data_IF_021025488948
#
_entry.id   IF_021025488948
#
_cell.length_a   1.000
_cell.length_b   1.000
_cell.length_c   1.000
_cell.angle_alpha   90.00
_cell.angle_beta   90.00
_cell.angle_gamma   90.00
#
_symmetry.space_group_name_H-M   'P 1'
#
loop_
_entity.id
_entity.type
_entity.pdbx_description
1 polymer ?
#
# COMPACT_ATOMS: atom_id res chain seq x y z
N UNK A 1 -23.12 13.67 2.94
CA UNK A 1 -22.31 14.62 3.14
C UNK A 1 -21.36 14.71 4.30
N UNK A 2 -20.48 13.24 3.50
CA UNK A 2 -19.41 13.10 4.17
C UNK A 2 -18.24 14.04 3.82
N UNK A 3 -18.17 14.43 3.07
CA UNK A 3 -17.30 15.99 2.57
C UNK A 3 -17.12 17.01 3.91
N UNK A 4 -18.56 17.25 3.81
CA UNK A 4 -18.73 18.71 4.85
C UNK A 4 -18.14 18.28 6.12
N UNK A 5 -18.15 16.78 6.52
CA UNK A 5 -18.06 16.65 7.98
C UNK A 5 -16.43 16.08 8.00
N UNK A 6 -15.59 16.05 7.25
CA UNK A 6 -14.50 15.78 7.00
C UNK A 6 -13.48 16.42 6.70
N UNK A 7 -12.58 16.80 7.13
CA UNK A 7 -10.93 17.39 7.15
C UNK A 7 -9.85 16.70 5.87
N UNK A 8 -10.04 15.54 5.74
CA UNK A 8 -9.75 14.26 5.05
C UNK A 8 -10.58 13.93 4.45
N UNK A 9 -10.57 13.63 3.04
CA UNK A 9 -11.30 12.84 1.98
C UNK A 9 -10.63 11.83 1.40
N UNK A 10 -10.62 10.30 1.97
CA UNK A 10 -9.89 8.95 0.78
C UNK A 10 -11.01 8.28 -0.08
N UNK A 11 -10.63 8.88 -1.18
CA UNK A 11 -11.54 8.57 -2.22
C UNK A 11 -11.84 7.02 -2.56
N UNK A 12 -12.42 5.64 -2.11
CA UNK A 12 -11.96 4.27 -1.57
C UNK A 12 -13.29 3.70 -3.23
N UNK A 13 -12.78 3.95 -4.08
CA UNK A 13 -13.67 3.70 -5.18
C UNK A 13 -12.42 2.90 -6.35
N UNK A 14 -13.83 2.44 -7.28
CA UNK A 14 -12.62 1.96 -8.65
C UNK A 14 -12.75 2.84 -9.52
N UNK A 15 -11.25 2.66 -10.14
CA UNK A 15 -11.53 4.27 -11.54
C UNK A 15 -12.07 4.32 -12.10
N UNK A 16 -12.82 3.80 -12.83
CA UNK A 16 -13.88 4.43 -13.60
C UNK A 16 -15.07 5.13 -12.95
N UNK A 17 -15.10 4.85 -11.86
CA UNK A 17 -16.31 6.07 -11.35
C UNK A 17 -15.96 7.19 -10.53
N UNK A 18 -14.79 7.25 -10.31
CA UNK A 18 -13.95 8.26 -9.55
C UNK A 18 -14.63 9.75 -10.26
N UNK A 19 -14.86 9.97 -11.03
CA UNK A 19 -15.34 11.44 -11.95
C UNK A 19 -16.50 11.59 -11.47
N UNK A 20 -17.10 10.49 -11.67
CA UNK A 20 -18.90 10.71 -11.30
C UNK A 20 -19.28 10.70 -9.95
N UNK A 21 -18.48 10.40 -9.10
CA UNK A 21 -18.31 10.27 -7.42
C UNK A 21 -17.37 11.80 -7.00
N UNK A 22 -16.62 12.16 -7.40
CA UNK A 22 -16.31 13.14 -6.81
C UNK A 22 -16.52 14.54 -7.63
N UNK A 23 -17.23 14.53 -8.83
CA UNK A 23 -17.45 15.96 -10.17
C UNK A 23 -18.35 16.93 -9.02
N UNK A 24 -19.59 16.19 -8.38
CA UNK A 24 -20.60 16.58 -8.00
C UNK A 24 -20.05 17.25 -6.71
N UNK A 25 -19.45 16.91 -5.53
CA UNK A 25 -18.31 17.31 -4.54
C UNK A 25 -17.19 17.96 -4.72
N UNK A 26 -16.49 18.40 -6.05
CA UNK A 26 -15.46 19.16 -6.37
C UNK A 26 -15.50 21.04 -5.62
N UNK A 27 -16.69 21.87 -5.69
CA UNK A 27 -16.28 22.78 -4.60
C UNK A 27 -15.75 22.53 -3.08
N UNK A 28 -17.01 21.46 -3.04
CA UNK A 28 -16.42 20.95 -1.16
C UNK A 28 -15.31 20.68 -0.97
N UNK A 29 -14.61 20.60 -1.85
CA UNK A 29 -13.05 19.27 -1.78
C UNK A 29 -11.66 20.75 -1.53
N UNK A 30 -12.04 21.52 -2.09
CA UNK A 30 -11.45 23.00 -1.87
C UNK A 30 -10.59 22.65 -0.83
N UNK A 31 -11.28 22.95 0.44
CA UNK A 31 -10.62 23.61 1.52
C UNK A 31 -10.48 21.77 2.47
N UNK A 32 -10.44 20.91 1.92
CA UNK A 32 -9.93 19.71 2.29
C UNK A 32 -8.80 19.19 1.73
N UNK A 33 -8.20 18.00 1.99
CA UNK A 33 -6.50 17.26 2.10
C UNK A 33 -7.74 16.09 0.95
N UNK A 34 -7.37 15.57 -0.30
CA UNK A 34 -7.52 14.30 -0.55
C UNK A 34 -6.38 13.17 -0.70
N UNK A 35 -6.31 12.20 -0.02
CA UNK A 35 -5.41 11.52 -0.06
C UNK A 35 -6.36 10.44 -1.21
N UNK A 36 -5.86 10.18 -2.43
CA UNK A 36 -6.19 8.97 -3.45
C UNK A 36 -5.70 7.73 -2.42
N UNK A 37 -6.58 6.76 -3.03
CA UNK A 37 -5.94 5.44 -3.09
C UNK A 37 -6.54 4.92 -4.27
N UNK A 38 -6.84 5.13 -5.71
CA UNK A 38 -7.69 4.83 -6.70
C UNK A 38 -6.33 4.72 -7.65
N UNK A 39 -6.15 3.51 -8.15
CA UNK A 39 -5.13 2.86 -8.85
C UNK A 39 -5.24 3.84 -10.22
N UNK A 40 -3.83 4.09 -10.83
CA UNK A 40 -4.03 4.60 -12.22
C UNK A 40 -4.16 6.37 -12.25
N UNK A 41 -4.48 6.52 -10.81
CA UNK A 41 -4.87 8.39 -10.98
C UNK A 41 -3.63 8.85 -9.82
N UNK A 42 -2.64 9.07 -10.56
CA UNK A 42 -1.47 10.56 -10.18
C UNK A 42 -1.92 11.53 -9.69
N UNK A 43 -0.35 12.45 -9.01
CA UNK A 43 -0.93 13.52 -9.09
C UNK A 43 -1.67 14.38 -10.15
N UNK A 44 -1.02 14.34 -11.03
CA UNK A 44 -0.83 15.28 -12.33
C UNK A 44 -2.55 15.23 -12.80
N UNK A 45 -3.09 14.00 -12.66
CA UNK A 45 -4.60 13.50 -13.13
C UNK A 45 -5.45 14.34 -11.69
N UNK A 46 -4.79 14.47 -10.61
CA UNK A 46 -5.64 15.10 -9.78
C UNK A 46 -5.75 16.20 -9.89
N UNK A 47 -4.45 17.09 -10.51
CA UNK A 47 -4.35 18.34 -10.38
C UNK A 47 -5.06 18.92 -11.74
N UNK A 48 -5.36 18.12 -12.71
CA UNK A 48 -6.32 18.68 -13.83
C UNK A 48 -7.65 18.32 -13.58
N UNK A 49 -8.12 17.46 -12.30
CA UNK A 49 -9.21 17.45 -12.54
C UNK A 49 -9.97 18.14 -10.85
N UNK A 50 -8.96 17.99 -9.96
CA UNK A 50 -9.65 18.90 -8.92
C UNK A 50 -9.63 20.11 -8.89
N UNK A 51 -10.04 21.63 -8.61
CA UNK A 51 -10.34 22.36 -7.82
C UNK A 51 -9.32 23.15 -7.79
N UNK A 52 -8.53 24.30 -8.70
CA UNK A 52 -7.06 24.85 -7.78
C UNK A 52 -6.57 24.87 -6.90
N UNK A 53 -6.16 24.61 -6.28
CA UNK A 53 -5.80 24.75 -4.98
C UNK A 53 -5.84 23.65 -3.84
N UNK A 54 -6.95 22.73 -4.07
CA UNK A 54 -7.31 21.94 -3.21
C UNK A 54 -5.98 20.76 -3.19
N UNK A 55 -5.63 20.91 -1.97
CA UNK A 55 -4.31 19.40 -1.39
C UNK A 55 -4.45 18.58 -1.47
N UNK A 56 -3.62 17.40 -2.03
CA UNK A 56 -3.81 16.40 -2.76
C UNK A 56 -2.39 15.19 -2.79
N UNK A 57 -2.55 14.04 -2.19
CA UNK A 57 -1.62 12.52 -2.32
C UNK A 57 -2.04 11.76 -3.77
N UNK A 58 -0.83 11.38 -3.88
CA UNK A 58 -1.76 9.79 -4.80
C UNK A 58 -1.09 8.65 -4.20
N UNK A 59 -1.01 7.42 -3.58
CA UNK A 59 -1.03 6.51 -2.88
C UNK A 59 -1.45 5.06 -3.19
N UNK A 60 -1.06 4.12 -3.15
CA UNK A 60 -1.11 2.80 -2.89
C UNK A 60 -1.31 1.64 -2.52
N UNK A 61 -1.82 1.83 -1.56
CA UNK A 61 -2.28 0.54 -0.43
C UNK A 61 -2.07 -0.91 -0.78
N UNK A 62 -2.00 -1.56 -0.10
CA UNK A 62 -2.38 -3.55 -0.40
C UNK A 62 -2.63 -3.64 1.22
N UNK A 63 -3.53 -4.89 0.83
CA UNK A 63 -4.71 -5.67 2.03
C UNK A 63 -4.00 -5.42 2.92
N UNK A 64 -2.93 -5.82 3.37
CA UNK A 64 -2.12 -6.02 5.17
C UNK A 64 -2.42 -4.71 5.59
N UNK A 65 -3.16 -3.38 4.96
CA UNK A 65 -3.02 -2.46 5.79
C UNK A 65 -4.05 -2.13 6.82
N UNK A 66 -5.01 -3.42 6.62
CA UNK A 66 -5.92 -4.02 7.44
C UNK A 66 -5.82 -4.59 8.95
N UNK A 67 -4.64 -4.85 8.65
CA UNK A 67 -3.98 -5.59 10.10
C UNK A 67 -2.52 -4.44 10.71
N UNK A 68 -2.83 -3.17 10.40
CA UNK A 68 -1.53 -2.32 10.58
C UNK A 68 -0.26 -3.02 9.64
N UNK A 69 -0.05 -3.68 8.71
CA UNK A 69 1.47 -4.58 8.11
C UNK A 69 1.73 -3.69 6.35
N UNK A 70 1.28 -2.81 6.20
CA UNK A 70 0.25 -2.24 5.33
C UNK A 70 1.92 -1.61 4.20
N UNK A 71 2.15 -1.89 3.02
CA UNK A 71 2.45 -0.80 2.57
C UNK A 71 1.59 0.31 1.28
N UNK A 72 2.14 1.19 1.83
CA UNK A 72 1.57 2.76 1.03
C UNK A 72 2.66 3.41 -0.11
N UNK A 73 2.65 2.81 -0.95
CA UNK A 73 2.98 3.52 -2.27
C UNK A 73 2.61 5.02 -1.98
N UNK A 74 3.46 6.39 -1.75
CA UNK A 74 3.11 7.84 -2.07
C UNK A 74 3.75 8.13 -2.90
N UNK A 75 2.82 8.94 -4.05
CA UNK A 75 4.09 10.24 -5.19
C UNK A 75 4.49 11.14 -4.41
N UNK A 76 5.68 11.02 -4.48
CA UNK A 76 6.64 12.04 -3.92
C UNK A 76 6.53 13.61 -4.35
N UNK A 77 5.45 13.62 -5.54
CA UNK A 77 5.39 15.34 -6.04
C UNK A 77 3.07 14.96 -5.43
N UNK A 78 3.50 15.96 -4.49
CA UNK A 78 2.02 16.33 -3.91
C UNK A 78 1.81 17.76 -3.97
N UNK A 79 0.90 18.23 -3.17
CA UNK A 79 1.06 19.72 -2.55
C UNK A 79 0.34 20.04 -1.59
N UNK A 80 0.45 19.00 -0.76
CA UNK A 80 0.29 19.34 0.54
C UNK A 80 1.29 19.92 1.23
N UNK A 81 1.16 20.73 2.47
CA UNK A 81 1.62 21.68 3.46
C UNK A 81 2.92 20.78 4.21
N UNK A 82 3.93 21.51 4.61
CA UNK A 82 4.91 20.57 5.48
C UNK A 82 4.21 19.65 7.02
N UNK A 83 3.27 20.91 7.24
CA UNK A 83 2.53 19.96 8.39
C UNK A 83 1.39 19.07 8.18
N UNK A 84 0.77 19.11 6.89
CA UNK A 84 -0.12 18.67 6.04
C UNK A 84 0.56 16.96 6.31
N UNK A 85 2.09 16.87 5.30
CA UNK A 85 2.94 15.94 4.90
C UNK A 85 2.95 15.18 6.33
N UNK A 86 3.36 15.81 7.22
CA UNK A 86 3.84 15.21 8.58
C UNK A 86 2.12 14.41 9.29
N UNK A 87 1.37 15.19 9.28
CA UNK A 87 -0.08 14.66 9.51
C UNK A 87 -0.32 13.19 8.42
N UNK A 88 -0.01 13.15 7.61
CA UNK A 88 -0.20 11.94 6.65
C UNK A 88 0.57 11.06 7.50
N UNK A 89 1.84 11.71 7.44
CA UNK A 89 3.08 10.40 8.05
C UNK A 89 2.48 9.63 9.27
N UNK A 90 1.74 10.62 9.75
CA UNK A 90 1.72 10.21 11.41
C UNK A 90 0.76 9.38 12.04
N UNK A 91 -0.53 9.62 10.48
CA UNK A 91 -1.86 8.91 10.32
C UNK A 91 -1.49 7.37 9.81
N UNK A 92 -0.92 7.39 8.59
CA UNK A 92 -0.74 6.55 7.84
C UNK A 92 -0.01 5.63 8.00
N UNK A 93 1.45 6.01 8.69
CA UNK A 93 2.27 5.32 9.23
C UNK A 93 2.06 4.49 10.51
N UNK A 94 1.37 4.45 10.93
CA UNK A 94 0.91 3.40 12.17
C UNK A 94 0.17 2.15 11.56
N UNK A 95 -0.57 2.26 10.06
CA UNK A 95 -0.92 1.02 9.53
C UNK A 95 -0.25 0.79 8.43
N UNK A 96 0.65 1.29 7.49
CA UNK A 96 1.45 1.11 6.77
C UNK A 96 2.52 1.61 6.70
N UNK A 97 4.31 0.84 5.92
CA UNK A 97 5.12 1.44 5.76
C UNK A 97 4.81 2.67 4.72
N UNK A 98 5.05 3.73 4.77
CA UNK A 98 4.35 4.85 3.76
C UNK A 98 6.37 4.49 3.01
N UNK A 99 5.76 4.62 1.44
CA UNK A 99 6.99 4.49 0.20
C UNK A 99 7.45 6.10 -0.32
N UNK A 100 7.72 6.74 -0.51
CA UNK A 100 7.75 7.78 -1.81
C UNK A 100 8.50 7.22 -1.99
N UNK A 101 7.59 7.35 -4.13
CA UNK A 101 8.12 6.94 -5.29
C UNK A 101 7.81 8.39 -6.12
N UNK A 102 8.95 8.10 -7.34
CA UNK A 102 8.34 9.18 -8.07
C UNK A 102 7.50 8.84 -9.07
N UNK A 103 6.79 10.07 -10.04
CA UNK A 103 5.83 9.34 -11.09
C UNK A 103 5.90 8.34 -12.21
N UNK A 104 7.55 8.12 -12.26
CA UNK A 104 7.72 7.27 -13.07
C UNK A 104 8.12 5.88 -12.33
N UNK A 105 7.59 5.74 -10.80
CA UNK A 105 8.53 4.40 -10.25
C UNK A 105 6.56 4.03 -9.98
N UNK A 106 5.57 4.95 -9.79
CA UNK A 106 4.42 5.08 -9.20
C UNK A 106 3.94 3.33 -9.62
N UNK A 107 3.66 3.28 -11.08
CA UNK A 107 2.91 1.97 -11.57
C UNK A 107 3.93 0.69 -10.96
N UNK A 108 5.33 0.76 -11.26
CA UNK A 108 6.75 -0.44 -10.57
C UNK A 108 6.01 -0.86 -9.13
N UNK A 109 5.60 0.42 -8.40
CA UNK A 109 5.80 0.07 -7.03
C UNK A 109 4.32 0.01 -6.97
N UNK A 110 3.42 0.35 -7.30
CA UNK A 110 1.62 -0.37 -7.19
C UNK A 110 2.04 -1.74 -7.49
N UNK A 111 2.42 -2.05 -8.71
CA UNK A 111 2.49 -3.69 -9.04
C UNK A 111 3.33 -4.52 -7.65
N UNK A 112 4.63 -3.53 -6.81
CA UNK A 112 4.90 -4.39 -5.97
C UNK A 112 4.31 -4.52 -4.50
N UNK A 113 3.92 -3.43 -4.60
CA UNK A 113 2.88 -3.32 -2.86
C UNK A 113 1.24 -3.97 -3.31
N UNK A 114 1.22 -3.76 -3.89
CA UNK A 114 -0.53 -3.57 -4.54
C UNK A 114 -0.72 -5.30 -4.99
N UNK A 115 0.21 -5.84 -5.72
CA UNK A 115 0.02 -7.14 -6.29
C UNK A 115 0.58 -8.32 -5.51
N UNK A 116 1.35 -8.07 -4.89
CA UNK A 116 2.62 -9.06 -4.16
C UNK A 116 1.29 -10.11 -3.02
N UNK A 117 0.82 -9.37 -2.56
CA UNK A 117 0.24 -9.92 -1.62
C UNK A 117 -0.49 -11.45 -2.10
N UNK A 118 -1.02 -11.39 -3.39
CA UNK A 118 -2.25 -12.27 -3.93
C UNK A 118 -0.76 -13.28 -4.38
N UNK A 119 0.24 -13.09 -4.75
CA UNK A 119 1.34 -14.02 -5.41
C UNK A 119 1.94 -14.41 -3.91
N UNK A 120 1.89 -13.61 -3.05
CA UNK A 120 2.27 -14.36 -1.65
C UNK A 120 1.48 -15.79 -0.83
N UNK A 121 0.18 -15.24 -1.17
CA UNK A 121 -0.70 -16.64 -0.96
C UNK A 121 -0.67 -17.52 -1.90
N UNK A 122 -0.44 -17.33 -2.99
CA UNK A 122 -0.02 -18.12 -4.44
C UNK A 122 0.97 -19.28 -3.86
N UNK A 123 2.47 -18.68 -3.18
CA UNK A 123 3.28 -19.29 -2.73
C UNK A 123 3.09 -19.98 -1.35
N UNK A 124 2.51 -19.08 -0.70
CA UNK A 124 1.67 -20.04 0.82
C UNK A 124 0.97 -21.03 0.57
N UNK A 125 0.35 -21.23 -0.38
CA UNK A 125 -0.69 -22.67 -0.65
C UNK A 125 0.19 -23.55 -1.43
N UNK A 126 1.15 -23.33 -2.11
CA UNK A 126 2.47 -24.37 -2.65
C UNK A 126 3.01 -24.96 -1.42
N UNK A 127 3.57 -23.91 -0.54
CA UNK A 127 4.24 -24.45 0.61
C UNK A 127 2.96 -25.15 1.54
N UNK A 128 2.22 -25.03 1.67
CA UNK A 128 0.96 -25.72 2.21
C UNK A 128 0.46 -27.16 1.42
N UNK A 129 0.56 -27.24 0.37
CA UNK A 129 0.64 -28.02 -0.69
C UNK A 129 1.95 -29.82 -0.09
N UNK A 130 3.19 -28.50 -0.13
CA UNK A 130 4.32 -29.27 0.13
C UNK A 130 3.74 -29.97 1.06
N UNK A 131 3.85 -29.46 2.52
CA UNK A 131 3.80 -29.60 3.75
C UNK A 131 2.56 -31.28 3.99
N UNK A 132 1.45 -31.10 3.50
CA UNK A 132 0.42 -31.45 3.19
C UNK A 132 0.97 -33.23 2.65
N UNK A 133 1.75 -33.08 1.44
CA UNK A 133 2.35 -34.22 0.35
C UNK A 133 3.32 -35.49 1.94
N UNK A 134 4.01 -34.57 2.79
CA UNK A 134 4.75 -35.21 3.07
C UNK A 134 4.17 -35.41 4.91
N UNK A 135 2.83 -35.48 5.38
CA UNK A 135 2.43 -35.90 6.13
C UNK A 135 2.29 -34.71 7.31
N UNK A 136 2.15 -33.02 7.21
CA UNK A 136 1.83 -32.77 8.28
C UNK A 136 0.22 -31.92 7.92
N UNK A 137 -0.59 -31.58 8.69
CA UNK A 137 -1.97 -31.04 8.64
C UNK A 137 -1.94 -30.36 8.04
N UNK A 138 -2.70 -29.63 7.28
CA UNK A 138 -2.97 -28.85 6.22
C UNK A 138 -2.65 -27.20 7.26
N UNK A 139 -3.80 -27.41 8.23
CA UNK A 139 -3.57 -26.39 9.28
C UNK A 139 -2.49 -26.20 9.70
N UNK A 140 -1.28 -26.96 9.76
CA UNK A 140 0.20 -26.94 10.25
C UNK A 140 0.98 -26.16 9.60
N UNK A 141 0.70 -26.64 8.10
CA UNK A 141 1.34 -26.56 6.98
C UNK A 141 1.17 -25.30 7.14
N UNK A 142 -0.05 -24.53 6.59
CA UNK A 142 -0.39 -22.88 6.37
C UNK A 142 0.58 -22.06 7.83
N UNK A 143 -0.07 -23.11 8.87
CA UNK A 143 0.89 -22.36 10.04
C UNK A 143 2.17 -21.60 9.65
N UNK A 144 2.37 -22.82 9.48
CA UNK A 144 4.30 -22.37 9.57
C UNK A 144 4.80 -21.90 8.39
N UNK A 145 4.45 -22.05 7.92
CA UNK A 145 4.72 -21.45 5.86
C UNK A 145 4.22 -19.91 6.48
N UNK A 146 3.10 -19.22 6.47
CA UNK A 146 2.90 -18.20 7.21
C UNK A 146 4.04 -17.64 7.90
N UNK A 147 4.12 -18.04 9.23
CA UNK A 147 5.02 -17.35 10.30
C UNK A 147 6.28 -17.12 9.62
N UNK A 148 6.83 -18.16 8.76
CA UNK A 148 8.22 -18.01 8.34
C UNK A 148 8.49 -16.88 7.15
N UNK A 149 7.43 -16.83 6.50
CA UNK A 149 7.43 -15.38 5.44
C UNK A 149 7.43 -14.57 6.55
N UNK A 150 6.42 -14.24 7.59
CA UNK A 150 6.91 -12.81 8.41
C UNK A 150 8.26 -13.15 8.60
N UNK A 151 8.17 -13.95 9.62
CA UNK A 151 9.88 -13.76 9.98
C UNK A 151 11.25 -13.88 9.07
N UNK A 152 11.11 -13.97 8.10
CA UNK A 152 11.98 -13.87 6.99
C UNK A 152 12.09 -12.43 6.18
N UNK A 153 10.52 -11.58 6.11
CA UNK A 153 10.42 -10.33 5.95
C UNK A 153 10.89 -9.36 6.81
N UNK A 154 10.86 -9.70 8.35
CA UNK A 154 11.44 -9.15 9.38
C UNK A 154 12.46 -9.00 9.83
N UNK A 155 13.35 -10.52 9.63
CA UNK A 155 15.02 -10.25 9.50
C UNK A 155 15.42 -9.85 8.08
N UNK A 156 14.95 -9.20 7.29
CA UNK A 156 15.52 -8.60 6.09
C UNK A 156 15.48 -6.85 6.87
N UNK A 157 14.39 -6.41 7.35
CA UNK A 157 13.80 -5.27 7.25
C UNK A 157 14.81 -4.55 8.82
N UNK A 158 15.07 -5.82 9.55
CA UNK A 158 16.21 -5.24 10.64
C UNK A 158 17.33 -5.18 10.56
N UNK A 159 17.90 -6.72 9.67
CA UNK A 159 19.34 -6.79 8.94
C UNK A 159 20.30 -6.00 8.47
N UNK A 160 18.81 -5.60 7.27
CA UNK A 160 19.57 -4.83 6.11
C UNK A 160 20.73 -5.61 4.86
N UNK A 161 20.31 -7.02 5.05
CA UNK A 161 21.18 -7.73 4.26
C UNK A 161 20.53 -7.99 3.06
N UNK A 162 21.83 -8.20 2.08
CA UNK A 162 21.42 -8.76 0.85
C UNK A 162 20.53 -9.75 0.85
N UNK A 163 19.49 -9.98 0.30
CA UNK A 163 18.51 -11.42 0.14
C UNK A 163 19.29 -12.52 -0.08
N UNK A 164 20.53 -12.27 -1.06
CA UNK A 164 21.61 -13.76 -1.32
C UNK A 164 21.79 -14.04 0.04
N UNK A 165 22.49 -13.29 0.87
CA UNK A 165 23.12 -13.42 2.07
C UNK A 165 22.29 -14.39 3.27
N UNK A 166 21.13 -14.03 2.92
CA UNK A 166 20.51 -14.59 3.93
C UNK A 166 19.94 -15.28 3.87
N UNK A 167 19.54 -16.17 2.43
CA UNK A 167 19.35 -17.60 1.46
C UNK A 167 20.32 -18.26 1.86
N UNK A 168 22.11 -17.72 1.52
CA UNK A 168 23.01 -18.60 1.95
C UNK A 168 23.47 -19.17 2.87
N UNK A 169 22.98 -18.54 4.56
CA UNK A 169 22.93 -18.08 5.43
C UNK A 169 21.92 -19.50 6.04
N UNK A 170 20.49 -20.21 5.34
CA UNK A 170 20.26 -21.02 5.37
C UNK A 170 20.69 -22.49 4.84
N UNK A 171 21.39 -22.42 3.83
CA UNK A 171 21.61 -23.50 2.75
C UNK A 171 23.17 -24.12 3.81
N UNK A 172 23.09 -25.44 3.46
CA UNK A 172 24.33 -26.26 4.10
C UNK A 172 24.91 -26.64 2.87
N UNK A 173 26.22 -26.65 2.79
CA UNK A 173 27.06 -27.37 1.85
C UNK A 173 26.72 -28.55 1.13
#
# INVERSE_FOLDING_TARGET
>A
DVVAKSDWVVPAVVPAILEDVLGPVLPALRDKIVVSIVSGWDFARYEAFLAPGTHHISTIPNTPIAIGEGVLACESTHNLTEAEYAQFEETFGKIALIVPVTAAQFGPAGTLGGCTPAFTAMYLEALGDAGVKYGLSRAAAYQMAAQVLIGTGMLYLESGLHPGVLKDGVCSP
#
